data_IF_719752031566
#
_entry.id   IF_719752031566
#
_cell.length_a   1.000
_cell.length_b   1.000
_cell.length_c   1.000
_cell.angle_alpha   90.00
_cell.angle_beta   90.00
_cell.angle_gamma   90.00
#
_symmetry.space_group_name_H-M   'P 1'
#
loop_
_entity.id
_entity.type
_entity.pdbx_description
1 polymer ?
#
# COMPACT_ATOMS: atom_id res chain seq x y z
N UNK A 1 -22.87 52.55 -25.36
CA UNK A 1 -23.11 51.35 -24.62
C UNK A 1 -22.61 49.96 -25.19
N UNK A 2 -21.41 49.86 -24.25
CA UNK A 2 -20.72 48.53 -24.34
C UNK A 2 -21.64 47.91 -23.51
N UNK A 3 -21.97 46.66 -23.73
CA UNK A 3 -22.34 45.35 -23.89
C UNK A 3 -21.24 44.60 -23.42
N UNK A 4 -20.38 43.89 -22.34
CA UNK A 4 -20.06 42.99 -22.39
C UNK A 4 -20.53 41.80 -21.57
N UNK A 5 -21.01 40.28 -22.57
CA UNK A 5 -21.34 39.63 -21.92
C UNK A 5 -20.27 39.01 -21.73
N UNK A 6 -20.36 38.44 -20.11
CA UNK A 6 -19.42 37.84 -19.44
C UNK A 6 -19.82 35.97 -19.76
N UNK A 7 -19.22 36.17 -20.24
CA UNK A 7 -18.89 34.08 -20.48
C UNK A 7 -19.04 33.48 -18.95
N UNK A 8 -19.38 33.24 -18.42
CA UNK A 8 -18.92 32.15 -17.33
C UNK A 8 -18.97 31.06 -18.05
N UNK A 9 -17.57 30.73 -17.46
CA UNK A 9 -17.18 29.02 -18.03
C UNK A 9 -17.92 28.39 -16.77
N UNK A 10 -18.67 27.66 -17.02
CA UNK A 10 -19.38 26.91 -16.00
C UNK A 10 -18.23 25.56 -15.80
N UNK A 11 -17.53 25.52 -15.11
CA UNK A 11 -16.49 23.97 -14.56
C UNK A 11 -17.54 23.34 -13.43
N UNK A 12 -17.83 22.70 -14.20
CA UNK A 12 -18.32 21.23 -13.65
C UNK A 12 -18.03 20.13 -12.89
N UNK A 13 -17.36 20.15 -12.24
CA UNK A 13 -16.27 18.70 -11.75
C UNK A 13 -17.13 17.91 -11.42
N UNK A 14 -17.50 17.30 -12.17
CA UNK A 14 -17.88 15.34 -11.94
C UNK A 14 -17.22 14.83 -11.63
N UNK A 15 -17.30 14.15 -10.67
CA UNK A 15 -16.87 12.81 -9.72
C UNK A 15 -16.49 11.76 -10.59
N UNK A 16 -14.68 11.41 -10.57
CA UNK A 16 -14.73 10.31 -11.52
C UNK A 16 -15.49 8.97 -11.12
N UNK A 17 -16.05 8.12 -12.52
CA UNK A 17 -16.11 6.62 -12.24
C UNK A 17 -15.41 5.82 -11.46
N UNK A 18 -15.79 4.92 -11.07
CA UNK A 18 -14.96 3.59 -10.55
C UNK A 18 -14.02 2.85 -11.40
N UNK A 19 -14.65 3.05 -12.31
CA UNK A 19 -14.22 2.19 -13.51
C UNK A 19 -12.90 2.86 -14.39
N UNK A 20 -12.97 4.07 -13.89
CA UNK A 20 -11.75 5.02 -14.56
C UNK A 20 -10.09 4.91 -12.97
N UNK A 21 -10.48 4.50 -11.92
CA UNK A 21 -9.81 4.10 -11.11
C UNK A 21 -8.42 3.25 -11.30
N UNK A 22 -7.11 3.70 -11.43
CA UNK A 22 -5.92 2.90 -11.88
C UNK A 22 -5.88 1.54 -11.24
N UNK A 23 -5.97 0.29 -12.21
CA UNK A 23 -5.50 -0.87 -11.51
C UNK A 23 -4.43 -1.49 -12.35
N UNK A 24 -4.10 -2.19 -11.29
CA UNK A 24 -2.67 -3.54 -11.90
C UNK A 24 -3.40 -4.57 -12.44
N UNK A 25 -3.10 -5.23 -13.63
CA UNK A 25 -3.68 -6.61 -14.23
C UNK A 25 -2.72 -7.52 -13.09
N UNK A 26 -3.57 -8.02 -12.50
CA UNK A 26 -2.80 -9.13 -11.89
C UNK A 26 -4.34 -10.36 -12.29
N UNK A 27 -3.88 -12.22 -10.96
CA UNK A 27 -4.65 -12.83 -10.85
C UNK A 27 -5.32 -12.41 -9.71
N UNK A 28 -6.52 -12.92 -9.40
CA UNK A 28 -7.49 -12.96 -8.25
C UNK A 28 -6.95 -12.58 -6.98
N UNK A 29 -5.74 -14.21 -7.22
CA UNK A 29 -4.93 -13.93 -5.90
C UNK A 29 -3.32 -13.92 -6.09
N UNK A 30 -2.32 -13.46 -5.27
CA UNK A 30 -1.34 -13.48 -5.93
C UNK A 30 -0.43 -13.51 -4.45
N UNK A 31 0.84 -14.32 -4.61
CA UNK A 31 1.43 -14.88 -3.61
C UNK A 31 2.25 -13.35 -2.57
N UNK A 32 2.24 -13.17 -1.65
CA UNK A 32 2.72 -11.97 -0.82
C UNK A 32 4.47 -12.64 -0.29
N UNK A 33 5.17 -11.66 -1.81
CA UNK A 33 7.09 -12.41 -1.78
C UNK A 33 7.17 -10.43 -1.88
N UNK A 34 8.53 -11.23 -2.51
CA UNK A 34 9.30 -9.62 -2.46
C UNK A 34 9.51 -8.86 -4.12
N UNK A 35 8.82 -9.47 -5.01
CA UNK A 35 8.09 -9.21 -5.83
C UNK A 35 6.63 -8.48 -6.13
N UNK A 36 5.97 -8.68 -4.89
CA UNK A 36 4.46 -8.20 -4.67
C UNK A 36 4.56 -7.05 -4.33
N UNK A 37 3.39 -6.27 -4.87
CA UNK A 37 3.52 -4.53 -5.52
C UNK A 37 3.08 -3.84 -3.62
N UNK A 38 2.80 -4.94 -2.92
CA UNK A 38 2.91 -4.53 -1.33
C UNK A 38 4.04 -4.67 -0.67
N UNK A 39 5.06 -5.21 -1.23
CA UNK A 39 6.19 -5.43 -0.96
C UNK A 39 7.09 -3.96 0.12
N UNK A 40 7.63 -4.29 1.32
CA UNK A 40 7.75 -2.87 2.13
C UNK A 40 8.93 -2.54 1.86
N UNK A 41 9.99 -3.02 0.95
CA UNK A 41 11.38 -2.04 0.27
C UNK A 41 10.70 -2.25 -1.25
N UNK A 42 12.40 -1.65 -2.23
CA UNK A 42 12.38 -1.63 -3.48
C UNK A 42 12.06 -3.15 -4.02
N UNK A 43 11.55 -3.24 -5.29
CA UNK A 43 11.21 -4.30 -5.61
C UNK A 43 12.55 -4.07 -7.31
N UNK A 44 13.23 -4.48 -7.26
CA UNK A 44 14.60 -5.07 -7.83
C UNK A 44 13.93 -5.26 -9.61
N UNK A 45 12.98 -5.97 -9.94
CA UNK A 45 12.06 -6.62 -11.32
C UNK A 45 10.71 -6.66 -11.26
N UNK A 46 10.01 -5.26 -11.14
CA UNK A 46 8.61 -5.66 -11.19
C UNK A 46 7.80 -6.46 -12.30
N UNK A 47 7.63 -7.52 -11.89
CA UNK A 47 6.71 -7.89 -12.57
C UNK A 47 5.08 -7.63 -13.22
N UNK A 48 4.78 -7.04 -12.50
CA UNK A 48 3.75 -5.67 -12.67
C UNK A 48 3.66 -4.67 -13.04
N UNK A 49 3.71 -4.46 -13.90
CA UNK A 49 3.64 -2.99 -14.63
C UNK A 49 2.05 -2.68 -14.26
N UNK A 50 1.67 -1.25 -14.15
CA UNK A 50 0.59 -0.46 -13.95
C UNK A 50 -0.19 -0.50 -15.51
N UNK A 51 -0.75 -1.03 -15.75
CA UNK A 51 -1.48 -1.35 -17.09
C UNK A 51 -2.71 -0.25 -16.61
N UNK A 52 -2.85 0.69 -16.44
CA UNK A 52 -4.07 1.89 -16.47
C UNK A 52 -4.57 1.89 -17.51
N UNK A 53 -5.91 1.39 -16.86
CA UNK A 53 -6.95 1.44 -18.27
C UNK A 53 -7.34 2.96 -18.76
N UNK A 54 -5.90 2.85 -19.84
CA UNK A 54 -6.41 4.43 -20.58
C UNK A 54 -8.27 4.80 -21.19
N UNK A 55 -8.98 4.69 -19.94
CA UNK A 55 -10.38 5.03 -20.12
C UNK A 55 -10.12 6.61 -20.02
N UNK A 56 -9.87 7.17 -20.99
CA UNK A 56 -10.28 8.27 -20.81
C UNK A 56 -11.18 9.07 -20.40
N UNK A 57 -11.52 9.69 -19.40
CA UNK A 57 -12.24 10.52 -18.92
C UNK A 57 -11.91 11.98 -19.90
N UNK A 58 -12.61 12.57 -20.85
CA UNK A 58 -12.45 14.09 -20.67
C UNK A 58 -13.14 14.66 -19.52
N UNK A 59 -11.98 15.02 -18.39
CA UNK A 59 -12.14 15.50 -17.28
C UNK A 59 -12.54 16.49 -17.68
N UNK A 60 -12.70 17.81 -18.64
CA UNK A 60 -13.40 19.13 -19.20
C UNK A 60 -13.94 19.19 -20.37
N UNK A 61 -15.08 19.32 -20.61
CA UNK A 61 -15.84 19.60 -22.07
C UNK A 61 -15.85 21.13 -21.49
N UNK A 62 -14.66 21.70 -22.26
CA UNK A 62 -15.17 23.44 -22.58
C UNK A 62 -15.56 23.35 -23.57
N UNK A 63 -17.17 24.15 -23.73
CA UNK A 63 -17.96 24.55 -24.88
C UNK A 63 -17.66 25.97 -25.07
N UNK A 64 -17.14 26.48 -26.04
CA UNK A 64 -16.35 27.65 -26.55
C UNK A 64 -16.99 27.73 -27.80
N UNK A 65 -18.02 28.56 -27.83
CA UNK A 65 -18.76 28.96 -28.84
C UNK A 65 -19.63 28.03 -30.11
N UNK A 66 -20.02 27.15 -29.04
CA UNK A 66 -20.85 25.94 -29.32
C UNK A 66 -20.20 24.50 -30.08
N UNK A 67 -18.89 24.82 -30.15
CA UNK A 67 -17.63 23.53 -30.75
C UNK A 67 -17.44 23.07 -29.28
N UNK A 68 -17.36 21.54 -29.37
CA UNK A 68 -16.93 21.05 -27.99
C UNK A 68 -15.42 21.01 -28.24
N UNK A 69 -14.25 21.52 -27.55
CA UNK A 69 -12.90 21.19 -27.44
C UNK A 69 -12.53 20.28 -26.03
N UNK A 70 -12.30 19.22 -26.72
CA UNK A 70 -11.38 18.09 -25.86
C UNK A 70 -9.89 18.16 -25.26
N UNK A 71 -9.46 18.38 -23.73
CA UNK A 71 -8.36 17.87 -23.23
C UNK A 71 -8.28 16.43 -23.36
N UNK A 72 -7.88 15.68 -23.90
CA UNK A 72 -7.02 14.58 -24.46
C UNK A 72 -5.91 14.09 -24.15
N UNK A 73 -5.30 13.60 -22.58
CA UNK A 73 -4.13 13.90 -22.60
C UNK A 73 -3.38 11.89 -22.73
N UNK A 74 -2.87 11.95 -23.69
CA UNK A 74 -2.58 10.87 -24.05
C UNK A 74 -1.60 10.82 -25.86
N UNK A 75 -0.63 10.77 -25.91
CA UNK A 75 0.48 11.08 -27.25
C UNK A 75 0.13 9.29 -27.86
N UNK A 76 -0.58 9.28 -27.89
CA UNK A 76 -1.14 8.54 -29.43
C UNK A 76 -2.11 9.38 -30.83
N UNK A 77 -1.75 9.24 -31.51
CA UNK A 77 -2.62 9.39 -33.22
C UNK A 77 -3.62 9.38 -33.31
N UNK A 78 -5.06 9.44 -32.88
CA UNK A 78 -5.73 9.48 -32.70
C UNK A 78 -6.44 9.12 -34.55
N UNK A 79 -6.65 8.00 -35.35
CA UNK A 79 -7.70 8.37 -36.01
C UNK A 79 -8.97 7.55 -35.62
N UNK A 80 -9.45 8.07 -35.33
CA UNK A 80 -12.04 7.26 -35.07
C UNK A 80 -11.95 8.61 -34.95
N UNK A 81 -13.23 8.36 -35.23
CA UNK A 81 -14.43 9.42 -34.85
C UNK A 81 -14.83 9.71 -33.36
N UNK A 82 -14.51 10.78 -32.64
CA UNK A 82 -15.03 11.11 -30.93
C UNK A 82 -16.53 10.66 -31.24
N UNK A 83 -16.76 9.70 -30.66
CA UNK A 83 -18.21 9.67 -29.94
C UNK A 83 -18.02 10.64 -28.63
N UNK A 84 -18.37 11.68 -28.41
CA UNK A 84 -18.92 12.41 -27.27
C UNK A 84 -19.81 11.65 -26.30
N UNK A 85 -19.65 10.52 -25.77
CA UNK A 85 -20.35 9.64 -25.02
C UNK A 85 -20.25 10.03 -23.45
N UNK A 86 -21.45 10.82 -22.80
CA UNK A 86 -21.48 11.56 -21.65
C UNK A 86 -21.40 10.00 -20.84
N UNK A 87 -20.32 9.37 -20.38
CA UNK A 87 -20.78 8.73 -19.42
C UNK A 87 -21.33 9.04 -18.16
N UNK A 88 -22.84 8.48 -18.93
CA UNK A 88 -23.24 8.80 -17.09
C UNK A 88 -23.01 8.55 -15.95
N UNK A 89 -22.75 8.00 -15.20
CA UNK A 89 -22.21 7.81 -13.83
C UNK A 89 -22.82 6.31 -13.65
N UNK A 90 -22.54 5.24 -13.51
CA UNK A 90 -23.59 3.91 -13.68
C UNK A 90 -23.21 3.56 -12.01
N UNK A 91 -24.28 3.95 -10.86
CA UNK A 91 -24.02 3.41 -9.47
C UNK A 91 -24.08 1.99 -9.41
N UNK A 92 -24.00 0.84 -10.75
CA UNK A 92 -23.66 -0.41 -10.60
C UNK A 92 -22.26 -0.49 -11.19
N UNK A 93 -21.81 0.00 -11.43
CA UNK A 93 -20.28 0.56 -11.98
C UNK A 93 -19.14 -0.73 -11.11
N UNK A 94 -18.54 -1.27 -11.67
CA UNK A 94 -17.67 -2.22 -11.14
C UNK A 94 -16.25 -1.96 -12.08
N UNK A 95 -15.04 -1.99 -11.14
CA UNK A 95 -13.88 -2.06 -11.55
C UNK A 95 -13.29 -3.32 -11.59
N UNK A 96 -11.97 -3.49 -12.21
CA UNK A 96 -11.68 -4.84 -11.71
C UNK A 96 -11.30 -5.68 -10.24
N UNK A 97 -10.73 -4.67 -9.55
CA UNK A 97 -10.65 -4.23 -7.98
C UNK A 97 -11.57 -4.67 -7.33
N UNK A 98 -12.84 -4.24 -7.37
CA UNK A 98 -13.84 -4.63 -6.67
C UNK A 98 -14.54 -5.83 -7.24
N UNK A 99 -14.57 -6.28 -8.61
CA UNK A 99 -14.59 -7.52 -8.92
C UNK A 99 -13.66 -8.34 -8.40
N UNK A 100 -12.50 -8.49 -8.16
CA UNK A 100 -11.34 -9.08 -7.58
C UNK A 100 -12.01 -9.49 -5.91
N UNK A 101 -12.25 -8.28 -5.38
CA UNK A 101 -12.36 -8.74 -4.10
C UNK A 101 -13.96 -9.15 -3.83
N UNK A 102 -14.67 -8.70 -4.47
CA UNK A 102 -16.51 -9.79 -4.40
C UNK A 102 -15.95 -11.52 -5.05
N UNK A 103 -15.17 -11.94 -5.91
CA UNK A 103 -14.59 -13.04 -6.15
C UNK A 103 -14.29 -13.58 -5.12
N UNK A 104 -13.13 -13.26 -4.63
CA UNK A 104 -12.56 -13.71 -3.29
C UNK A 104 -13.34 -13.62 -2.29
N UNK A 105 -14.48 -12.74 -1.95
CA UNK A 105 -15.32 -12.68 -0.65
C UNK A 105 -16.52 -13.78 -0.94
N UNK A 106 -16.73 -14.32 -2.26
CA UNK A 106 -17.77 -14.94 -2.92
C UNK A 106 -19.05 -14.28 -2.26
N UNK A 107 -18.65 -12.97 -2.22
CA UNK A 107 -20.22 -11.70 -1.70
C UNK A 107 -20.06 -10.42 -2.88
N UNK A 108 -21.16 -10.03 -3.06
CA UNK A 108 -21.17 -8.41 -3.68
C UNK A 108 -21.02 -7.82 -2.49
N UNK A 109 -20.47 -6.59 -2.75
CA UNK A 109 -20.30 -4.98 -1.73
C UNK A 109 -21.22 -4.19 -1.92
N UNK A 110 -21.76 -3.85 -1.02
CA UNK A 110 -23.17 -2.81 -0.95
C UNK A 110 -22.32 -1.45 -1.25
N UNK A 111 -23.30 -0.76 -2.05
CA UNK A 111 -22.33 0.48 -3.04
C UNK A 111 -23.71 1.57 -2.63
N UNK A 112 -25.22 1.57 -2.25
CA UNK A 112 -25.87 2.63 -1.77
C UNK A 112 -25.21 2.80 -0.86
N UNK A 113 -25.04 4.24 -0.71
CA UNK A 113 -24.44 5.02 0.62
C UNK A 113 -25.59 4.93 1.23
N UNK A 114 -26.60 4.74 0.97
CA UNK A 114 -27.45 5.09 2.20
C UNK A 114 -27.58 4.05 3.27
N UNK A 115 -27.28 2.61 2.35
CA UNK A 115 -27.31 1.06 2.98
C UNK A 115 -25.80 1.03 4.14
N UNK A 116 -24.69 1.71 3.49
CA UNK A 116 -23.45 1.96 3.95
C UNK A 116 -23.50 2.32 5.73
N UNK A 117 -22.50 1.65 6.31
CA UNK A 117 -22.47 1.84 8.06
C UNK A 117 -21.96 3.19 7.77
N UNK A 118 -21.45 4.31 8.62
CA UNK A 118 -21.03 4.93 9.00
C UNK A 118 -19.67 4.73 10.07
N UNK A 119 -19.62 3.45 10.53
CA UNK A 119 -18.74 3.36 11.43
C UNK A 119 -18.54 2.05 11.20
N UNK A 120 -17.20 1.27 11.72
CA UNK A 120 -17.32 -0.24 11.57
C UNK A 120 -15.30 -0.10 12.05
N UNK A 121 -15.28 -1.48 12.44
CA UNK A 121 -13.89 -2.19 13.60
C UNK A 121 -14.10 -3.38 13.23
N UNK A 122 -12.69 -4.05 13.22
CA UNK A 122 -12.56 -5.24 12.89
C UNK A 122 -12.84 -6.41 14.27
N UNK A 123 -13.43 -7.24 13.99
CA UNK A 123 -14.31 -8.36 15.12
C UNK A 123 -12.67 -8.68 15.77
N UNK A 124 -11.32 -8.87 15.48
CA UNK A 124 -10.30 -9.43 15.68
C UNK A 124 -9.56 -8.45 15.65
N UNK A 125 -8.69 -7.35 16.53
CA UNK A 125 -8.04 -5.97 16.39
C UNK A 125 -6.86 -6.59 15.63
N UNK A 126 -6.18 -5.88 14.84
CA UNK A 126 -4.60 -6.63 14.68
C UNK A 126 -3.92 -6.14 15.83
N UNK A 127 -2.62 -6.80 16.14
CA UNK A 127 -1.85 -6.67 17.15
C UNK A 127 -0.91 -5.86 16.83
N UNK A 128 -0.11 -4.47 17.70
CA UNK A 128 0.51 -3.81 17.06
C UNK A 128 2.28 -4.61 16.81
N UNK A 129 3.06 -3.99 16.18
CA UNK A 129 4.69 -4.53 16.56
C UNK A 129 5.48 -3.50 15.62
N UNK A 130 6.60 -4.18 15.23
CA UNK A 130 7.72 -3.69 14.55
C UNK A 130 7.26 -4.04 13.31
N UNK A 131 7.80 -3.14 12.10
CA UNK A 131 8.47 -3.80 10.93
C UNK A 131 9.11 -4.23 10.46
N UNK A 132 10.10 -4.51 11.56
CA UNK A 132 11.57 -5.37 11.69
C UNK A 132 12.60 -4.94 10.22
N UNK A 133 12.79 -3.70 10.79
CA UNK A 133 13.37 -2.79 9.66
C UNK A 133 14.71 -3.64 9.04
N UNK A 134 14.97 -3.69 7.78
CA UNK A 134 16.22 -4.37 6.78
C UNK A 134 17.41 -3.43 7.19
N UNK A 135 17.02 -2.38 7.61
CA UNK A 135 18.75 -1.20 8.21
C UNK A 135 19.01 -2.03 9.55
N UNK A 136 17.80 -2.45 10.19
CA UNK A 136 18.36 -2.96 11.87
C UNK A 136 18.70 -4.60 11.94
N UNK A 137 19.02 -5.45 10.44
CA UNK A 137 19.04 -6.20 10.88
C UNK A 137 17.82 -8.03 10.66
N UNK A 138 16.64 -6.73 10.90
CA UNK A 138 15.58 -7.39 11.36
C UNK A 138 15.00 -7.89 12.37
N UNK A 139 14.86 -9.03 12.55
CA UNK A 139 14.13 -10.28 13.88
C UNK A 139 16.22 -10.24 14.43
N UNK A 140 17.11 -10.32 13.63
CA UNK A 140 18.39 -9.99 14.30
C UNK A 140 18.62 -8.78 15.51
N UNK A 141 17.78 -8.13 15.24
CA UNK A 141 18.51 -6.51 16.17
C UNK A 141 17.48 -7.09 17.50
N UNK A 142 18.72 -6.75 18.22
CA UNK A 142 18.30 -6.50 20.07
C UNK A 142 17.18 -5.60 20.66
N UNK A 143 15.86 -6.03 20.77
CA UNK A 143 14.83 -4.58 20.86
C UNK A 143 15.22 -4.96 21.92
N UNK A 144 15.44 -5.39 22.87
CA UNK A 144 15.74 -5.54 24.40
C UNK A 144 17.19 -5.46 24.43
N UNK A 145 17.93 -4.23 24.73
CA UNK A 145 19.57 -4.39 25.10
C UNK A 145 19.52 -5.34 26.40
N UNK A 146 19.21 -5.65 27.04
CA UNK A 146 19.67 -6.85 27.89
C UNK A 146 19.19 -8.22 27.80
N UNK A 147 19.16 -8.47 26.40
CA UNK A 147 18.21 -9.96 26.55
C UNK A 147 19.15 -10.20 25.22
N UNK A 148 19.36 -11.48 24.38
CA UNK A 148 19.32 -11.92 22.89
C UNK A 148 18.36 -11.50 22.56
N UNK A 149 18.71 -11.13 20.95
CA UNK A 149 17.69 -10.64 20.07
C UNK A 149 16.50 -12.43 19.65
N UNK A 150 15.52 -11.53 19.13
CA UNK A 150 14.73 -13.16 18.98
C UNK A 150 15.39 -14.11 18.26
N UNK A 151 16.52 -13.74 17.15
CA UNK A 151 17.03 -15.00 16.35
C UNK A 151 17.94 -16.06 17.09
N UNK A 152 18.76 -15.02 18.12
CA UNK A 152 19.55 -15.72 18.93
C UNK A 152 18.91 -16.54 19.94
N UNK A 153 17.70 -16.24 20.21
CA UNK A 153 16.96 -16.75 21.27
C UNK A 153 16.05 -17.90 20.43
N UNK A 154 15.45 -18.14 19.43
CA UNK A 154 15.01 -19.55 18.48
C UNK A 154 16.58 -20.28 18.51
N UNK A 155 17.71 -19.69 18.04
CA UNK A 155 18.68 -20.64 17.48
C UNK A 155 19.09 -21.76 18.90
N UNK A 156 19.01 -20.77 20.22
CA UNK A 156 19.61 -21.24 21.53
C UNK A 156 18.49 -22.47 22.05
N UNK A 157 16.78 -21.70 21.58
CA UNK A 157 15.74 -22.63 22.19
C UNK A 157 16.04 -24.30 20.93
N UNK A 158 16.32 -23.70 20.14
CA UNK A 158 15.84 -25.27 18.90
C UNK A 158 17.12 -25.86 18.61
N UNK A 159 18.50 -25.45 19.20
CA UNK A 159 19.83 -26.15 19.33
C UNK A 159 20.33 -26.26 18.13
N UNK A 160 19.55 -24.96 17.17
CA UNK A 160 20.99 -24.55 15.70
C UNK A 160 21.63 -23.97 15.96
N UNK A 161 23.07 -23.19 15.07
CA UNK A 161 23.85 -22.70 15.32
C UNK A 161 22.97 -20.83 15.29
N UNK A 162 23.47 -20.39 16.11
CA UNK A 162 23.15 -19.03 16.35
C UNK A 162 23.83 -18.15 14.76
N UNK A 163 24.63 -18.24 14.77
CA UNK A 163 25.54 -17.67 13.58
C UNK A 163 25.11 -17.79 12.18
N UNK A 164 24.96 -18.86 12.04
CA UNK A 164 24.48 -20.02 10.86
C UNK A 164 22.64 -19.14 10.69
N UNK A 165 21.65 -19.10 11.48
CA UNK A 165 20.46 -18.92 11.25
C UNK A 165 20.52 -17.40 11.13
N UNK A 166 21.32 -16.51 12.23
CA UNK A 166 20.80 -15.44 12.22
C UNK A 166 21.75 -14.32 10.72
N UNK A 167 22.80 -15.15 9.71
CA UNK A 167 23.18 -14.91 8.21
C UNK A 167 22.07 -15.44 7.49
N UNK A 168 21.59 -16.33 7.64
CA UNK A 168 20.08 -16.80 7.14
C UNK A 168 19.13 -15.72 6.95
N UNK A 169 18.58 -15.20 8.17
CA UNK A 169 17.51 -14.23 7.94
C UNK A 169 18.39 -12.86 7.60
N UNK A 170 19.29 -12.76 8.37
CA UNK A 170 19.99 -11.34 7.49
C UNK A 170 19.93 -11.28 5.87
N UNK A 171 20.39 -12.68 5.08
CA UNK A 171 20.17 -12.72 3.28
C UNK A 171 19.01 -13.02 3.43
N UNK A 172 18.09 -13.25 3.72
CA UNK A 172 16.81 -13.31 3.58
C UNK A 172 15.62 -11.32 3.20
N UNK A 173 15.86 -10.43 4.49
CA UNK A 173 15.42 -9.70 4.29
C UNK A 173 15.90 -8.89 5.39
N UNK A 174 17.30 -8.53 5.97
CA UNK A 174 18.18 -7.88 6.87
C UNK A 174 19.34 -7.05 6.04
N UNK A 175 20.39 -6.91 6.58
CA UNK A 175 21.51 -6.54 6.62
C UNK A 175 22.27 -6.96 5.02
N UNK A 176 22.58 -8.38 5.23
CA UNK A 176 23.30 -9.03 4.39
C UNK A 176 22.53 -9.03 2.48
N UNK A 177 21.12 -9.11 3.00
CA UNK A 177 20.26 -9.10 1.37
C UNK A 177 20.45 -7.62 0.19
N UNK A 178 21.14 -6.47 1.03
CA UNK A 178 21.56 -5.46 0.53
C UNK A 178 22.62 -5.23 -0.11
N UNK A 179 23.26 -6.62 -0.19
CA UNK A 179 24.73 -6.39 -0.26
C UNK A 179 25.53 -5.89 -1.76
N UNK A 180 24.29 -5.21 -2.66
CA UNK A 180 24.77 -4.79 -3.88
C UNK A 180 24.98 -3.14 -3.30
N UNK A 181 24.31 -2.53 -2.37
CA UNK A 181 23.85 -1.26 -1.85
C UNK A 181 25.37 -0.76 -1.79
N UNK A 182 25.72 0.57 -1.60
CA UNK A 182 27.43 1.20 -1.01
C UNK A 182 27.84 0.65 0.01
N UNK A 183 29.09 0.10 -0.08
CA UNK A 183 29.73 -0.28 1.65
C UNK A 183 29.87 1.07 2.10
N UNK A 184 29.65 0.76 3.60
CA UNK A 184 29.82 1.69 4.57
C UNK A 184 30.62 1.45 6.26
N UNK A 185 31.20 2.41 6.39
CA UNK A 185 31.22 2.06 8.18
C UNK A 185 30.59 3.16 9.15
N UNK A 186 30.22 4.29 8.72
CA UNK A 186 29.53 5.08 9.43
C UNK A 186 28.33 6.12 8.26
N UNK A 187 27.41 6.92 8.84
CA UNK A 187 26.11 7.03 7.97
C UNK A 187 26.74 8.60 6.83
N UNK A 188 27.70 9.23 7.77
CA UNK A 188 28.24 10.26 6.75
C UNK A 188 28.31 9.49 5.12
N UNK A 189 28.83 8.42 4.84
CA UNK A 189 29.16 7.86 4.07
C UNK A 189 27.76 7.15 3.28
N UNK A 190 26.26 7.90 3.57
CA UNK A 190 25.21 7.11 3.08
C UNK A 190 24.29 8.64 2.72
N UNK A 191 24.65 9.57 3.44
CA UNK A 191 24.30 11.32 2.88
C UNK A 191 24.02 11.26 2.00
N UNK A 192 24.73 11.26 1.15
CA UNK A 192 25.48 11.51 -0.55
C UNK A 192 24.01 11.28 -1.52
N UNK A 193 23.45 10.23 -0.91
CA UNK A 193 22.32 9.03 -1.78
C UNK A 193 21.16 9.44 -1.82
N UNK A 194 20.79 10.86 -0.75
CA UNK A 194 19.38 11.73 -0.27
C UNK A 194 18.21 10.82 -0.34
N UNK A 195 18.37 9.48 -0.13
CA UNK A 195 16.90 8.31 -0.48
C UNK A 195 16.87 8.32 1.23
N UNK A 196 16.89 8.64 2.25
CA UNK A 196 16.79 8.49 3.41
C UNK A 196 17.83 7.11 4.19
N UNK A 197 18.57 6.35 3.44
CA UNK A 197 19.71 5.77 3.50
C UNK A 197 20.47 5.68 4.68
N UNK A 198 20.79 5.20 5.89
CA UNK A 198 21.90 4.53 6.85
C UNK A 198 22.39 3.85 7.09
N UNK A 199 23.85 3.84 7.62
CA UNK A 199 25.42 2.93 7.35
C UNK A 199 24.30 1.69 8.17
N UNK A 200 23.72 0.63 7.96
CA UNK A 200 23.24 -0.56 8.37
C UNK A 200 24.41 -1.71 9.23
N UNK A 201 25.28 -1.74 9.90
CA UNK A 201 25.81 -2.94 10.66
C UNK A 201 26.00 -3.66 11.15
N UNK A 202 25.53 -5.01 11.16
CA UNK A 202 25.00 -5.68 11.61
C UNK A 202 25.74 -6.08 13.15
N UNK A 203 25.62 -6.59 14.21
CA UNK A 203 25.91 -7.11 15.37
C UNK A 203 27.31 -7.44 15.18
N UNK A 204 27.96 -7.02 15.87
CA UNK A 204 29.91 -7.60 15.90
C UNK A 204 30.51 -7.60 14.44
N UNK A 205 30.37 -6.90 13.45
CA UNK A 205 30.76 -6.41 12.64
C UNK A 205 31.08 -4.67 12.62
N UNK A 206 31.84 -4.27 11.44
CA UNK A 206 33.10 -3.10 11.43
C UNK A 206 32.55 -2.38 10.25
N UNK A 207 31.33 -3.16 9.30
CA UNK A 207 31.40 -2.69 8.21
C UNK A 207 29.96 -2.99 7.49
N UNK A 208 28.64 -2.22 6.96
CA UNK A 208 27.31 -2.05 6.51
C UNK A 208 27.47 -2.28 4.72
N UNK A 209 26.02 -1.78 4.97
CA UNK A 209 25.68 -1.01 3.56
C UNK A 209 24.65 0.20 3.69
N UNK A 210 24.80 1.21 3.04
CA UNK A 210 23.71 2.27 3.48
C UNK A 210 22.60 1.56 2.66
N UNK A 211 21.19 1.16 3.66
CA UNK A 211 20.41 1.28 3.54
C UNK A 211 18.98 2.25 3.89
N UNK A 212 17.89 2.32 2.96
CA UNK A 212 17.05 3.32 3.51
C UNK A 212 16.03 2.46 4.27
N UNK A 213 15.77 3.57 5.70
CA UNK A 213 15.07 3.36 6.97
C UNK A 213 13.96 2.59 6.61
N UNK A 214 13.18 2.92 5.49
CA UNK A 214 12.18 2.31 5.62
C UNK A 214 11.37 0.64 5.36
N UNK A 215 13.09 0.49 4.85
CA UNK A 215 13.02 -1.22 4.20
C UNK A 215 12.41 -1.88 5.30
N UNK A 216 11.56 -2.93 5.35
CA UNK A 216 11.43 -3.18 6.28
C UNK A 216 9.96 -4.74 5.61
N UNK A 217 9.61 -5.72 6.71
CA UNK A 217 8.43 -6.61 6.59
C UNK A 217 7.31 -6.09 6.92
N UNK A 218 6.87 -5.09 6.81
CA UNK A 218 5.75 -4.71 7.11
C UNK A 218 4.31 -5.26 6.55
N UNK A 219 4.97 -5.76 4.90
CA UNK A 219 4.04 -6.59 4.33
C UNK A 219 3.57 -7.97 4.98
N UNK A 220 4.21 -8.63 5.66
CA UNK A 220 4.29 -9.52 6.54
C UNK A 220 3.93 -9.69 8.07
N UNK A 221 3.78 -8.76 8.66
CA UNK A 221 3.44 -8.35 9.92
C UNK A 221 1.76 -7.64 9.79
N UNK A 222 1.43 -6.86 8.38
CA UNK A 222 -0.15 -6.75 8.83
C UNK A 222 -0.92 -7.95 8.48
N UNK A 223 -0.22 -9.07 7.41
CA UNK A 223 -1.44 -10.19 7.50
C UNK A 223 -1.26 -10.81 9.07
N UNK A 224 -0.46 -11.11 9.91
CA UNK A 224 0.26 -11.31 10.63
C UNK A 224 -0.65 -11.16 12.17
N UNK A 225 -0.86 -9.73 11.77
CA UNK A 225 -1.66 -9.00 13.24
C UNK A 225 -3.06 -9.55 12.78
N UNK A 226 -3.33 -9.67 11.65
CA UNK A 226 -4.75 -9.84 11.40
C UNK A 226 -5.42 -11.22 11.39
N UNK A 227 -4.79 -11.88 10.98
CA UNK A 227 -4.96 -13.46 11.27
C UNK A 227 -4.49 -14.30 11.76
N UNK A 228 -3.42 -13.92 12.76
CA UNK A 228 -3.41 -14.20 14.15
C UNK A 228 -3.52 -13.99 15.53
N UNK A 229 -4.17 -14.89 16.35
CA UNK A 229 -4.33 -14.58 17.56
C UNK A 229 -2.96 -13.63 18.21
N UNK A 230 -2.75 -12.41 19.06
CA UNK A 230 -2.01 -11.68 19.68
C UNK A 230 -1.48 -12.94 20.42
N UNK A 231 -0.33 -13.06 20.93
CA UNK A 231 0.47 -13.38 21.91
C UNK A 231 0.10 -12.31 23.52
N UNK A 232 -0.14 -13.27 24.23
CA UNK A 232 -0.54 -12.47 25.45
C UNK A 232 0.77 -12.71 27.14
N UNK A 233 0.98 -13.74 26.70
CA UNK A 233 2.29 -13.80 27.40
C UNK A 233 3.68 -14.33 27.29
N UNK A 234 4.67 -13.96 27.81
CA UNK A 234 5.94 -15.06 27.84
C UNK A 234 5.93 -16.22 27.89
N UNK A 235 6.79 -17.10 27.02
CA UNK A 235 7.00 -18.37 26.79
C UNK A 235 8.10 -18.84 26.84
N UNK A 236 8.88 -20.00 28.18
CA UNK A 236 9.64 -20.24 28.09
C UNK A 236 9.79 -21.95 26.95
N UNK A 237 10.63 -21.68 26.07
CA UNK A 237 10.97 -23.20 25.66
C UNK A 237 12.30 -23.58 25.99
N UNK A 238 13.06 -24.80 25.94
CA UNK A 238 14.38 -25.66 26.65
C UNK A 238 15.40 -24.01 27.39
N UNK A 239 14.25 -23.52 28.19
CA UNK A 239 15.49 -22.56 29.27
C UNK A 239 15.80 -21.29 28.64
N UNK A 240 15.04 -21.39 27.60
CA UNK A 240 15.02 -20.21 26.83
C UNK A 240 13.56 -19.10 26.84
N UNK A 241 13.47 -17.97 27.64
CA UNK A 241 12.37 -17.33 27.15
C UNK A 241 11.81 -15.98 26.33
N UNK A 242 10.92 -16.25 25.44
CA UNK A 242 10.14 -16.04 24.55
C UNK A 242 9.33 -15.14 24.81
N UNK A 243 9.49 -13.70 25.09
CA UNK A 243 8.67 -12.71 25.50
C UNK A 243 7.70 -12.53 24.59
N UNK A 244 6.29 -11.65 24.73
CA UNK A 244 5.47 -11.19 23.98
C UNK A 244 5.87 -11.00 22.22
N UNK A 245 7.32 -9.44 22.32
CA UNK A 245 7.45 -9.31 21.34
C UNK A 245 8.30 -10.14 20.40
N UNK A 246 8.86 -10.69 20.65
CA UNK A 246 9.64 -12.07 20.80
C UNK A 246 9.04 -12.94 19.66
N UNK A 247 7.96 -13.44 20.41
CA UNK A 247 7.00 -14.08 19.30
C UNK A 247 5.95 -13.68 18.21
N UNK A 248 5.98 -11.86 18.18
CA UNK A 248 5.19 -11.29 17.12
C UNK A 248 6.38 -11.19 16.26
N UNK A 249 8.01 -11.51 16.33
CA UNK A 249 9.06 -11.15 15.63
C UNK A 249 8.93 -12.37 14.98
N UNK A 250 9.36 -13.34 15.58
CA UNK A 250 8.75 -14.89 14.84
C UNK A 250 7.75 -14.90 14.05
N UNK A 251 6.81 -14.69 14.43
CA UNK A 251 5.35 -14.56 13.54
C UNK A 251 5.46 -14.06 12.25
N UNK A 252 6.27 -12.97 11.94
CA UNK A 252 6.34 -11.36 11.22
C UNK A 252 7.61 -12.51 9.96
N UNK A 253 8.47 -12.94 10.46
CA UNK A 253 9.61 -13.72 10.02
C UNK A 253 8.83 -14.90 8.91
N UNK A 254 7.94 -15.63 9.73
CA UNK A 254 7.36 -16.72 9.12
C UNK A 254 6.13 -16.55 7.69
N UNK A 255 5.59 -15.29 8.04
CA UNK A 255 4.63 -14.39 7.23
C UNK A 255 5.38 -13.71 5.97
N UNK A 256 6.41 -13.47 6.07
CA UNK A 256 7.74 -13.03 5.23
C UNK A 256 7.76 -14.11 4.20
N UNK A 257 7.91 -15.73 4.45
CA UNK A 257 9.01 -16.83 3.98
C UNK A 257 7.25 -17.48 3.34
N UNK A 258 6.40 -17.30 3.93
CA UNK A 258 4.98 -18.11 3.73
C UNK A 258 4.60 -17.93 2.46
N UNK A 259 4.42 -17.36 1.60
CA UNK A 259 3.84 -16.98 0.34
C UNK A 259 2.43 -16.71 0.22
N UNK A 260 2.32 -15.81 1.67
CA UNK A 260 0.42 -15.36 1.88
C UNK A 260 0.27 -15.14 0.65
N UNK A 261 -1.30 -15.91 0.56
CA UNK A 261 -1.84 -15.53 -1.02
C UNK A 261 -2.68 -14.03 -0.37
N UNK A 262 -2.71 -13.44 -0.94
CA UNK A 262 -2.87 -11.84 -1.00
C UNK A 262 -4.04 -11.30 -2.04
N UNK A 263 -5.32 -10.28 -1.78
CA UNK A 263 -5.95 -10.12 -2.88
C UNK A 263 -5.72 -8.78 -3.00
N UNK A 264 -4.56 -8.43 -3.57
CA UNK A 264 -4.16 -7.03 -3.80
C UNK A 264 -5.50 -6.05 -4.85
N UNK A 265 -5.09 -4.65 -4.96
CA UNK A 265 -5.98 -3.40 -5.52
C UNK A 265 -5.62 -2.39 -5.13
N UNK A 266 -5.49 -1.50 -6.20
CA UNK A 266 -4.62 -0.41 -6.45
C UNK A 266 -3.55 -1.18 -7.13
N UNK A 267 -2.58 0.63 -7.21
CA UNK A 267 -1.31 0.33 -7.72
C UNK A 267 -0.22 1.00 -6.73
N UNK A 268 0.88 -0.19 -6.86
CA UNK A 268 2.19 0.44 -6.43
C UNK A 268 2.67 1.47 -7.50
N UNK A 269 3.09 3.02 -6.41
CA UNK A 269 3.87 3.88 -7.00
C UNK A 269 5.09 3.91 -6.76
N UNK A 270 6.06 3.80 -7.90
CA UNK A 270 7.82 3.95 -7.96
C UNK A 270 8.49 5.35 -7.83
N UNK A 271 7.22 5.94 -8.43
CA UNK A 271 8.20 7.80 -8.51
C UNK A 271 8.47 8.24 -7.46
N UNK A 272 8.87 9.58 -7.97
CA UNK A 272 8.80 10.88 -6.79
C UNK A 272 7.90 11.18 -6.14
N UNK A 273 8.12 11.68 -4.91
CA UNK A 273 7.00 12.31 -3.97
C UNK A 273 6.67 13.30 -4.13
N UNK A 274 7.20 14.17 -4.93
CA UNK A 274 7.08 15.68 -5.82
C UNK A 274 6.69 15.74 -6.96
N UNK A 275 6.56 14.45 -7.59
CA UNK A 275 5.75 13.92 -9.18
C UNK A 275 5.04 15.41 -9.61
N UNK A 276 5.06 15.41 -11.15
CA UNK A 276 4.47 16.54 -11.64
C UNK A 276 2.57 16.49 -11.07
N UNK A 277 2.21 17.39 -11.22
CA UNK A 277 0.92 17.48 -11.17
C UNK A 277 0.01 18.43 -12.44
N UNK A 278 -1.05 18.22 -12.45
CA UNK A 278 -2.00 18.91 -13.48
C UNK A 278 -1.95 20.48 -13.47
N UNK A 279 -3.16 20.95 -13.34
CA UNK A 279 -3.69 22.29 -13.24
C UNK A 279 -4.78 21.96 -12.07
N UNK A 280 -5.44 21.23 -11.97
CA UNK A 280 -6.21 21.35 -10.42
C UNK A 280 -5.43 19.96 -9.20
N UNK A 281 -3.88 20.36 -9.36
CA UNK A 281 -3.42 19.86 -8.45
C UNK A 281 -2.94 18.26 -7.96
N UNK A 282 -3.19 17.36 -8.98
CA UNK A 282 -3.66 16.38 -9.40
C UNK A 282 -2.26 15.46 -9.77
N UNK A 283 -1.95 14.76 -9.44
CA UNK A 283 -0.50 13.49 -9.58
C UNK A 283 -0.93 13.48 -11.53
N UNK A 284 0.14 13.32 -12.23
CA UNK A 284 0.08 13.22 -13.57
C UNK A 284 -0.36 11.54 -13.46
N UNK A 285 0.97 11.21 -12.92
CA UNK A 285 1.08 9.67 -13.10
C UNK A 285 -0.56 8.98 -11.94
N UNK A 286 -1.10 7.96 -13.01
CA UNK A 286 -2.25 7.51 -12.37
C UNK A 286 -1.62 6.29 -11.39
N UNK A 287 -0.84 5.98 -11.05
CA UNK A 287 -0.21 4.63 -10.18
C UNK A 287 -0.48 5.57 -8.83
N UNK A 288 0.00 6.69 -8.95
CA UNK A 288 -0.26 7.72 -6.97
C UNK A 288 -1.81 8.27 -7.55
N UNK A 289 -2.34 7.74 -8.06
CA UNK A 289 -4.26 7.73 -7.84
C UNK A 289 -4.61 6.72 -7.64
N UNK A 290 -4.27 5.55 -7.60
CA UNK A 290 -4.67 4.35 -8.03
C UNK A 290 -6.45 4.49 -6.76
N UNK A 291 -6.38 3.99 -5.19
CA UNK A 291 -7.62 4.24 -5.54
C UNK A 291 -8.24 5.81 -4.91
N UNK A 292 -9.11 5.77 -6.05
CA UNK A 292 -10.28 6.75 -5.45
C UNK A 292 -11.25 6.59 -4.36
N UNK A 293 -11.51 7.51 -4.23
CA UNK A 293 -12.29 7.75 -2.84
C UNK A 293 -13.43 6.84 -3.05
N UNK A 294 -14.25 7.30 -4.07
CA UNK A 294 -15.41 6.22 -4.03
C UNK A 294 -15.02 4.37 -3.28
N UNK A 295 -14.00 4.16 -3.81
CA UNK A 295 -13.17 2.93 -4.14
C UNK A 295 -13.26 2.55 -2.28
N UNK A 296 -12.49 3.74 -1.45
CA UNK A 296 -11.97 3.70 -0.51
C UNK A 296 -13.08 3.68 0.46
N UNK A 297 -14.22 4.39 0.55
CA UNK A 297 -15.10 4.49 0.98
C UNK A 297 -16.29 2.87 0.98
N UNK A 298 -16.49 2.27 -0.14
CA UNK A 298 -17.42 1.26 -0.39
C UNK A 298 -16.37 0.35 0.22
N UNK A 299 -15.31 0.06 0.13
CA UNK A 299 -14.28 -1.93 0.99
C UNK A 299 -14.34 -1.40 2.34
N UNK A 300 -14.05 -0.05 2.94
CA UNK A 300 -13.78 0.23 4.11
C UNK A 300 -15.33 -0.07 4.88
N UNK A 301 -15.95 0.15 4.06
CA UNK A 301 -17.76 0.23 4.83
C UNK A 301 -18.39 -0.94 4.80
N UNK A 302 -18.35 -1.87 3.33
CA UNK A 302 -18.01 -3.42 3.78
C UNK A 302 -17.39 -4.21 4.41
N UNK A 303 -16.48 -4.18 4.23
CA UNK A 303 -15.30 -4.57 5.22
C UNK A 303 -14.68 -4.49 6.93
N UNK A 304 -15.07 -3.11 7.25
CA UNK A 304 -15.00 -3.46 8.43
C UNK A 304 -16.73 -2.92 9.13
N UNK A 305 -17.53 -2.17 8.10
CA UNK A 305 -18.49 -2.14 9.16
C UNK A 305 -19.77 -3.28 8.86
N UNK A 306 -19.98 -3.92 7.68
CA UNK A 306 -20.82 -4.98 7.01
C UNK A 306 -20.02 -6.42 8.15
N UNK A 307 -18.90 -6.64 7.56
CA UNK A 307 -18.55 -7.83 7.66
C UNK A 307 -17.74 -8.18 9.01
N UNK A 308 -16.98 -7.04 9.36
CA UNK A 308 -15.83 -6.90 10.46
C UNK A 308 -14.65 -7.34 10.62
N UNK A 309 -14.12 -7.35 9.21
CA UNK A 309 -12.94 -7.92 8.37
C UNK A 309 -11.94 -6.78 8.39
N UNK A 310 -10.55 -6.73 9.13
CA UNK A 310 -9.84 -6.08 8.60
C UNK A 310 -9.32 -6.13 7.35
N UNK A 311 -8.12 -5.83 6.92
CA UNK A 311 -7.67 -5.44 5.61
C UNK A 311 -6.62 -4.99 6.09
N UNK A 312 -5.24 -4.61 5.04
CA UNK A 312 -3.95 -4.13 5.02
C UNK A 312 -4.01 -2.80 4.09
N UNK A 313 -3.79 -1.64 4.59
CA UNK A 313 -3.79 -0.48 3.67
C UNK A 313 -1.98 -0.03 3.73
N UNK A 314 -2.19 0.58 2.51
CA UNK A 314 -0.77 1.32 2.49
C UNK A 314 -1.14 2.83 3.10
N UNK A 315 -0.20 3.48 4.08
CA UNK A 315 -0.78 4.64 4.67
C UNK A 315 -0.62 6.03 4.35
N UNK A 316 1.16 5.63 3.30
CA UNK A 316 1.41 6.50 2.51
C UNK A 316 1.06 6.10 0.82
N UNK A 317 1.28 7.48 -0.04
CA UNK A 317 0.70 7.40 -1.44
C UNK A 317 2.07 7.66 -2.25
N UNK A 318 3.29 8.03 -1.58
CA UNK A 318 4.69 8.24 -2.41
C UNK A 318 4.88 7.08 -2.07
N UNK A 319 6.61 6.85 -2.70
CA UNK A 319 7.29 5.95 -3.20
C UNK A 319 7.25 4.97 -2.28
N UNK A 320 7.79 5.13 -0.76
CA UNK A 320 7.55 3.99 0.36
C UNK A 320 6.40 3.23 0.09
N UNK A 321 6.52 2.16 0.57
CA UNK A 321 5.19 1.58 0.89
C UNK A 321 5.31 0.94 2.60
N UNK A 322 4.28 1.52 3.05
CA UNK A 322 3.91 1.37 4.41
C UNK A 322 2.49 0.91 4.50
N UNK A 323 3.06 -0.97 5.16
CA UNK A 323 1.43 -1.05 5.23
C UNK A 323 1.44 -1.68 6.67
N UNK A 324 -0.30 -0.96 6.65
CA UNK A 324 -0.88 -0.90 8.30
C UNK A 324 -2.17 -2.20 8.22
N UNK A 325 -2.06 -2.64 9.28
CA UNK A 325 -3.72 -3.80 9.64
C UNK A 325 -4.33 -2.53 9.82
N UNK A 326 -5.39 -2.25 9.02
CA UNK A 326 -6.98 -1.85 9.36
C UNK A 326 -7.61 -1.72 10.63
N UNK A 327 -7.75 -1.40 12.14
CA UNK A 327 -8.56 -1.37 13.39
C UNK A 327 -10.13 -1.16 12.77
N UNK A 328 -10.00 -0.01 12.08
CA UNK A 328 -11.59 0.31 12.09
C UNK A 328 -11.63 1.94 11.11
N UNK A 329 -13.22 2.31 10.48
CA UNK A 329 -13.04 3.46 10.45
C UNK A 329 -14.56 4.13 11.16
N UNK A 330 -14.50 5.87 10.96
CA UNK A 330 -15.93 6.25 10.90
C UNK A 330 -15.86 7.39 10.44
N UNK A 331 -16.44 7.60 9.97
CA UNK A 331 -17.29 8.69 9.05
C UNK A 331 -17.63 10.25 9.87
N UNK A 332 -17.18 11.09 9.74
CA UNK A 332 -17.09 12.59 10.84
C UNK A 332 -18.07 12.83 10.45
N UNK A 333 -17.92 13.27 9.01
CA UNK A 333 -19.38 14.71 8.34
C UNK A 333 -20.04 13.59 7.11
N UNK A 334 -21.15 13.65 7.01
CA UNK A 334 -21.77 13.54 6.19
C UNK A 334 -23.49 14.41 5.72
N UNK A 335 -22.83 15.01 4.31
CA UNK A 335 -23.50 15.67 3.83
C UNK A 335 -24.25 15.72 2.36
N UNK A 336 -25.29 15.79 2.27
CA UNK A 336 -25.96 15.71 0.47
C UNK A 336 -25.82 16.65 0.31
N UNK A 337 -24.70 17.13 -0.85
CA UNK A 337 -24.96 18.05 -1.90
C UNK A 337 -26.16 18.42 -3.07
N UNK A 338 -27.01 19.24 -2.81
CA UNK A 338 -27.82 19.06 -3.73
C UNK A 338 -27.20 19.34 -5.21
N UNK A 339 -27.36 18.93 -6.36
CA UNK A 339 -27.22 19.16 -7.08
C UNK A 339 -27.61 20.33 -7.75
N UNK A 340 -27.25 21.36 -8.17
CA UNK A 340 -27.89 22.83 -8.04
C UNK A 340 -28.74 23.05 -9.32
N UNK A 341 -30.10 23.07 -8.85
CA UNK A 341 -31.05 23.05 -9.73
C UNK A 341 -30.08 24.23 -10.92
N UNK A 342 -29.74 23.11 -12.89
CA UNK A 342 -29.77 23.82 -13.80
C UNK A 342 -30.68 24.64 -14.25
#
# INVERSE_FOLDING_TARGET
>A
MLAAIAVSTLYSVTAAPLQTNPTMPMEDIIELNHENPAFGAAIESPIYTTEVSKNVVADNVTVVNGEFEFDLFGDGEFSGEAVASRLRRRMEAVNDDIGRIERALNKKLERNVNKLKTQGEAASIPWPSDYWAVANDGINARWNDNEDSTSVKYAKAFKLDPKKLTDAISRNNGVLSQTRNKPCTNDNQCASLNDGSKCAIREGESRGYCIPTWFGVCHAWAPAAIQEPEPKCPVTKNGVTFRVFDIKALMTQIYDGARVGSVFTGARYDGEDDGPTDHFGRFIDAAHRDIGPGFFHIVFSNMLGDMKRSFVLDVDAGNQVWNQPVRGYKILHFSTCAEGNK
#
